data_IF_870170114944
#
_entry.id   IF_870170114944
#
_cell.length_a   1.000
_cell.length_b   1.000
_cell.length_c   1.000
_cell.angle_alpha   90.00
_cell.angle_beta   90.00
_cell.angle_gamma   90.00
#
_symmetry.space_group_name_H-M   'P 1'
#
loop_
_entity.id
_entity.type
_entity.pdbx_description
1 polymer ?
#
# COMPACT_ATOMS: atom_id res chain seq x y z
N UNK A 1 21.38 -2.42 -16.92
CA UNK A 1 19.76 -2.80 -16.95
C UNK A 1 19.11 -1.76 -18.06
N UNK A 2 18.19 -2.08 -19.23
CA UNK A 2 17.37 -1.75 -20.20
C UNK A 2 16.73 -0.23 -19.31
N UNK A 3 16.65 0.45 -19.18
CA UNK A 3 15.92 1.98 -18.84
C UNK A 3 14.36 1.61 -19.02
N UNK A 4 13.83 0.84 -20.22
CA UNK A 4 12.65 -0.08 -20.19
C UNK A 4 11.92 -0.67 -19.37
N UNK A 5 13.07 -1.42 -18.69
CA UNK A 5 12.43 -2.43 -17.85
C UNK A 5 11.85 -1.53 -16.47
N UNK A 6 13.50 -0.61 -16.06
CA UNK A 6 12.96 0.27 -15.28
C UNK A 6 11.44 1.30 -15.12
N UNK A 7 11.80 1.83 -16.11
CA UNK A 7 10.07 2.39 -16.42
C UNK A 7 9.26 1.92 -16.32
N UNK A 8 9.15 0.36 -16.89
CA UNK A 8 8.20 -0.57 -16.65
C UNK A 8 7.60 -0.58 -15.33
N UNK A 9 8.50 -0.79 -14.47
CA UNK A 9 8.57 -1.60 -13.25
C UNK A 9 7.97 0.10 -11.93
N UNK A 10 8.09 1.19 -12.38
CA UNK A 10 7.96 2.44 -12.29
C UNK A 10 6.21 2.97 -12.12
N UNK A 11 6.31 3.05 -13.65
CA UNK A 11 4.77 2.51 -14.22
C UNK A 11 3.82 1.63 -13.71
N UNK A 12 4.35 0.52 -13.47
CA UNK A 12 3.67 -0.40 -12.39
C UNK A 12 3.26 -0.09 -11.41
N UNK A 13 4.21 0.98 -10.45
CA UNK A 13 3.70 1.28 -9.27
C UNK A 13 3.23 2.28 -9.10
N UNK A 14 3.13 3.64 -10.47
CA UNK A 14 2.18 4.44 -10.08
C UNK A 14 0.84 3.69 -10.27
N UNK A 15 0.78 2.85 -11.13
CA UNK A 15 -0.85 2.11 -11.26
C UNK A 15 -1.10 1.41 -10.18
N UNK A 16 -0.45 0.48 -9.14
CA UNK A 16 -0.23 0.07 -8.14
C UNK A 16 -1.36 1.48 -7.04
N UNK A 17 -0.20 2.70 -6.92
CA UNK A 17 -0.47 3.91 -6.26
C UNK A 17 -1.95 4.63 -7.01
N UNK A 18 -2.36 4.21 -7.55
CA UNK A 18 -3.66 4.81 -8.12
C UNK A 18 -4.46 3.99 -8.24
N UNK A 19 -4.59 2.56 -7.76
CA UNK A 19 -5.81 1.74 -7.33
C UNK A 19 -6.43 2.30 -6.35
N UNK A 20 -7.93 1.94 -5.91
CA UNK A 20 -7.73 1.57 -4.34
C UNK A 20 -7.78 0.55 -3.83
N UNK A 21 -6.75 0.93 -2.73
CA UNK A 21 -6.09 0.52 -1.62
C UNK A 21 -6.74 -0.25 -0.78
N UNK A 22 -8.01 -0.04 -0.26
CA UNK A 22 -8.56 -0.90 0.76
C UNK A 22 -9.94 -0.93 0.32
N UNK A 23 -11.08 -1.96 -0.14
CA UNK A 23 -12.14 -1.47 -0.30
C UNK A 23 -12.95 -2.48 0.47
N UNK A 24 -13.98 -1.23 1.20
CA UNK A 24 -15.09 -1.59 2.27
C UNK A 24 -16.48 -1.58 1.36
N UNK A 25 -16.83 -2.72 2.07
CA UNK A 25 -18.42 -3.32 1.97
C UNK A 25 -19.32 -2.63 3.22
N UNK A 26 -20.40 -2.36 3.27
CA UNK A 26 -21.27 -2.24 4.56
C UNK A 26 -22.70 -2.65 4.06
N UNK A 27 -23.74 -3.33 5.12
CA UNK A 27 -24.99 -2.95 4.55
C UNK A 27 -25.60 -2.38 5.85
N UNK A 28 -26.50 -0.95 5.63
CA UNK A 28 -27.30 -0.45 6.12
C UNK A 28 -28.48 -0.49 5.59
N UNK A 29 -29.28 0.58 6.60
CA UNK A 29 -31.25 0.78 6.59
C UNK A 29 -31.35 1.11 4.61
N UNK A 30 -30.64 1.73 3.98
CA UNK A 30 -30.42 2.14 2.67
C UNK A 30 -29.76 1.46 1.84
N UNK A 31 -29.53 -0.49 2.14
CA UNK A 31 -29.44 -1.22 1.71
C UNK A 31 -27.41 -1.34 1.29
N UNK A 32 -26.53 -2.02 0.32
CA UNK A 32 -25.49 -2.57 0.54
C UNK A 32 -24.79 -1.05 0.09
N UNK A 33 -23.74 -0.55 0.49
CA UNK A 33 -23.02 0.15 0.42
C UNK A 33 -21.74 -0.08 0.12
N UNK A 34 -20.54 0.68 -0.72
CA UNK A 34 -19.45 0.65 -1.10
C UNK A 34 -18.01 1.87 -0.83
N UNK A 35 -17.37 1.43 0.01
CA UNK A 35 -16.27 2.85 0.03
C UNK A 35 -14.67 2.33 -0.42
N UNK A 36 -14.15 3.14 -1.07
CA UNK A 36 -12.85 3.22 -1.36
C UNK A 36 -11.60 3.56 -1.07
N UNK A 37 -10.54 3.47 -0.46
CA UNK A 37 -9.51 4.07 0.25
C UNK A 37 -8.54 3.91 -0.47
N UNK A 38 -7.32 4.98 -0.73
CA UNK A 38 -6.51 5.25 -1.67
C UNK A 38 -5.42 5.20 -0.56
N UNK A 39 -3.40 5.21 -0.86
CA UNK A 39 -2.73 5.10 -0.60
C UNK A 39 -2.80 6.97 0.58
N UNK A 40 -3.32 7.61 -0.51
CA UNK A 40 -3.15 9.26 0.09
C UNK A 40 -4.14 10.02 0.56
N UNK A 41 -4.87 8.88 0.89
CA UNK A 41 -6.61 9.96 1.11
C UNK A 41 -7.46 9.24 1.28
N UNK A 42 -8.78 9.32 2.14
CA UNK A 42 -10.11 8.57 2.39
C UNK A 42 -10.98 9.21 1.08
N UNK A 43 -12.02 8.65 0.54
CA UNK A 43 -13.22 9.57 -0.25
C UNK A 43 -13.58 8.37 -0.76
N UNK A 44 -15.01 8.43 -1.01
CA UNK A 44 -16.02 7.15 -1.31
C UNK A 44 -15.87 7.12 -3.00
N UNK A 45 -15.40 6.27 -3.83
CA UNK A 45 -15.39 5.75 -4.50
C UNK A 45 -16.50 6.42 -5.80
N UNK A 46 -17.23 5.96 -5.37
CA UNK A 46 -18.55 6.21 -6.42
C UNK A 46 -19.70 7.26 -5.57
N UNK A 47 -19.51 8.32 -5.04
CA UNK A 47 -19.54 9.47 -4.06
C UNK A 47 -19.43 10.94 -5.19
N UNK A 48 -20.05 11.74 -5.42
CA UNK A 48 -19.41 12.97 -5.38
C UNK A 48 -18.09 13.26 -5.14
N UNK A 49 -17.06 12.88 -6.14
CA UNK A 49 -15.40 12.70 -6.29
C UNK A 49 -14.79 14.11 -6.12
N UNK A 50 -14.91 15.03 -5.12
CA UNK A 50 -14.41 15.70 -4.47
C UNK A 50 -15.30 16.41 -3.09
N UNK A 51 -16.17 16.05 -2.61
CA UNK A 51 -16.68 16.49 -1.51
C UNK A 51 -16.15 16.42 -0.09
N UNK A 52 -15.77 14.67 -0.14
CA UNK A 52 -15.55 14.28 0.96
C UNK A 52 -14.36 13.84 1.05
N UNK A 53 -13.52 14.04 0.37
CA UNK A 53 -11.83 13.76 0.15
C UNK A 53 -11.15 14.03 0.73
N UNK A 54 -10.53 13.16 2.59
CA UNK A 54 -10.01 13.69 3.14
C UNK A 54 -8.45 13.30 3.22
N UNK A 55 -7.61 14.13 2.32
CA UNK A 55 -6.40 13.91 2.47
C UNK A 55 -5.46 13.75 3.33
N UNK A 56 -4.17 12.83 3.93
CA UNK A 56 -3.65 12.61 4.28
C UNK A 56 -2.89 13.42 5.13
N UNK A 57 -2.44 14.42 4.74
CA UNK A 57 -1.86 15.70 5.93
C UNK A 57 -3.26 15.87 6.60
N UNK A 58 -4.81 16.48 6.46
CA UNK A 58 -5.72 16.78 6.61
C UNK A 58 -6.02 15.65 7.79
N UNK A 59 -6.09 14.49 7.47
CA UNK A 59 -6.24 13.57 8.29
C UNK A 59 -5.24 13.09 9.55
N UNK A 60 -3.88 13.46 9.42
CA UNK A 60 -2.71 13.36 10.48
C UNK A 60 -2.76 14.83 11.38
N UNK A 61 -3.07 15.69 11.06
CA UNK A 61 -3.19 16.94 11.44
C UNK A 61 -4.15 17.11 12.70
N UNK A 62 -5.43 16.24 11.99
CA UNK A 62 -6.76 16.16 12.95
C UNK A 62 -7.13 14.83 13.91
N UNK A 63 -6.63 13.86 13.60
CA UNK A 63 -6.56 12.23 13.76
C UNK A 63 -6.10 12.18 15.21
N UNK A 64 -6.65 11.92 16.08
CA UNK A 64 -6.16 11.31 17.27
C UNK A 64 -6.00 10.01 16.70
N UNK A 65 -5.12 9.46 16.74
CA UNK A 65 -4.34 7.89 16.39
C UNK A 65 -4.04 7.45 18.08
N UNK A 66 -5.23 6.76 18.47
CA UNK A 66 -4.78 5.98 19.27
C UNK A 66 -4.48 4.60 19.81
N UNK A 67 -5.01 4.08 18.80
CA UNK A 67 -4.33 2.51 18.23
C UNK A 67 -3.22 2.68 17.38
N UNK A 68 -2.49 1.36 17.26
CA UNK A 68 -1.57 0.87 16.78
C UNK A 68 -2.08 0.89 14.57
N UNK A 69 -3.24 -0.23 15.27
CA UNK A 69 -4.32 0.06 13.39
C UNK A 69 -4.07 0.89 12.73
N UNK A 70 -4.59 1.74 13.43
CA UNK A 70 -4.59 3.55 12.49
C UNK A 70 -3.90 4.10 12.49
N UNK A 71 -2.50 3.65 12.80
CA UNK A 71 -1.25 3.77 12.45
C UNK A 71 -0.31 3.32 11.14
N UNK A 72 -1.53 2.07 11.03
CA UNK A 72 -0.92 1.33 9.81
C UNK A 72 -0.96 1.88 8.69
N UNK A 73 -1.96 2.51 8.55
CA UNK A 73 -2.30 3.29 6.89
C UNK A 73 -1.63 4.26 7.06
N UNK A 74 -0.88 5.37 7.32
CA UNK A 74 -0.11 6.27 7.35
C UNK A 74 1.03 5.45 6.79
N UNK A 75 1.71 4.50 7.92
CA UNK A 75 2.94 3.92 7.42
C UNK A 75 3.01 3.09 6.85
N UNK A 76 2.01 2.55 6.14
CA UNK A 76 1.98 1.71 4.96
C UNK A 76 1.89 2.84 3.59
N UNK A 77 1.24 3.91 3.74
CA UNK A 77 1.59 4.64 2.58
C UNK A 77 2.79 5.17 2.42
N UNK A 78 3.53 5.42 3.62
CA UNK A 78 4.43 5.97 3.33
C UNK A 78 5.90 5.28 3.33
N UNK A 79 5.84 3.66 3.65
CA UNK A 79 6.67 2.81 2.95
C UNK A 79 6.56 2.57 1.10
N UNK A 80 5.69 2.88 1.04
CA UNK A 80 5.16 2.62 -0.14
C UNK A 80 5.89 4.00 -1.09
N UNK A 81 5.75 5.07 -0.87
CA UNK A 81 6.51 6.42 -1.72
C UNK A 81 8.13 6.19 -1.35
N UNK A 82 8.28 5.61 -0.46
CA UNK A 82 9.93 5.39 -0.33
C UNK A 82 10.00 4.26 -1.12
N UNK A 83 9.36 3.37 -1.50
CA UNK A 83 9.46 2.19 -2.77
C UNK A 83 9.45 3.03 -3.93
N UNK A 84 8.29 3.82 -4.56
CA UNK A 84 8.35 4.50 -5.37
C UNK A 84 9.76 5.28 -5.65
N UNK A 85 10.17 5.77 -4.63
CA UNK A 85 11.01 6.58 -4.83
C UNK A 85 12.44 5.95 -5.15
N UNK A 86 12.51 4.26 -4.18
CA UNK A 86 13.59 3.17 -4.77
C UNK A 86 13.36 3.31 -6.15
N UNK A 87 12.16 3.00 -6.69
CA UNK A 87 12.28 2.22 -8.22
C UNK A 87 12.51 3.52 -9.07
N UNK A 88 11.94 4.89 -8.61
CA UNK A 88 12.37 5.92 -9.79
C UNK A 88 14.05 5.95 -9.86
N UNK A 89 14.83 5.83 -8.78
CA UNK A 89 15.99 5.61 -9.07
C UNK A 89 16.80 4.69 -9.73
N UNK A 90 15.84 3.64 -10.19
CA UNK A 90 16.13 2.87 -11.12
C UNK A 90 15.92 3.29 -12.62
N UNK A 91 15.21 4.42 -12.69
CA UNK A 91 15.89 5.47 -14.15
C UNK A 91 17.23 5.83 -14.08
N UNK A 92 18.23 6.27 -13.34
CA UNK A 92 19.48 6.75 -13.21
C UNK A 92 20.58 4.89 -12.84
N UNK A 93 19.79 3.87 -13.17
CA UNK A 93 20.32 2.80 -12.59
C UNK A 93 20.89 2.82 -11.16
N UNK A 94 20.13 3.38 -10.30
CA UNK A 94 20.80 3.63 -8.43
C UNK A 94 19.45 2.39 -8.21
N UNK A 95 18.76 2.12 -8.11
CA UNK A 95 17.73 1.19 -7.55
C UNK A 95 18.32 0.53 -6.58
N UNK A 96 18.34 -0.07 -5.07
CA UNK A 96 18.40 -0.79 -4.89
C UNK A 96 16.86 -2.30 -4.63
N UNK A 97 17.01 -2.66 -5.84
CA UNK A 97 16.00 -3.94 -5.62
C UNK A 97 15.42 -4.64 -4.07
N UNK A 98 16.49 -5.05 -3.22
CA UNK A 98 15.97 -5.33 -1.73
C UNK A 98 15.23 -4.36 -0.97
N UNK A 99 15.93 -3.26 -1.32
CA UNK A 99 15.13 -2.52 -0.22
C UNK A 99 13.58 -2.08 -1.26
N UNK A 100 13.74 -1.94 -2.52
CA UNK A 100 12.70 -1.90 -3.01
C UNK A 100 11.57 -2.61 -2.67
N UNK A 101 11.94 -4.04 -2.65
CA UNK A 101 10.85 -5.43 -2.54
C UNK A 101 10.95 -5.54 -0.60
N UNK A 102 11.48 -4.67 -0.32
CA UNK A 102 11.74 -5.06 1.44
C UNK A 102 10.81 -3.83 1.75
N UNK A 103 10.01 -2.72 0.83
CA UNK A 103 9.72 -1.89 1.21
C UNK A 103 7.91 -2.26 1.16
N UNK A 104 7.76 -2.94 -0.66
CA UNK A 104 6.25 -2.87 -1.06
C UNK A 104 6.16 -4.32 0.50
N UNK A 105 6.46 -5.66 0.63
CA UNK A 105 6.30 -6.04 1.25
C UNK A 105 5.48 -5.26 2.20
N UNK A 106 6.62 -4.69 3.56
CA UNK A 106 6.20 -3.98 5.05
C UNK A 106 4.96 -3.01 4.44
N UNK A 107 4.81 -2.15 3.63
CA UNK A 107 3.89 -1.50 3.09
C UNK A 107 2.52 -2.22 2.98
N UNK A 108 2.87 -3.23 2.16
CA UNK A 108 1.41 -4.18 2.28
C UNK A 108 0.76 -5.51 3.46
N UNK A 109 2.24 -5.23 4.30
CA UNK A 109 1.76 -6.20 5.58
C UNK A 109 0.96 -4.70 6.67
N UNK A 110 1.33 -3.60 6.62
CA UNK A 110 0.77 -2.29 7.35
C UNK A 110 -0.48 -2.24 6.57
N UNK A 111 -0.86 -2.17 5.52
CA UNK A 111 -2.55 -1.99 4.94
C UNK A 111 -3.27 -3.24 5.26
N UNK A 112 -2.60 -4.47 5.57
CA UNK A 112 -3.41 -5.19 5.84
C UNK A 112 -3.69 -5.26 7.49
N UNK A 113 -2.84 -5.11 8.14
CA UNK A 113 -3.06 -4.37 9.76
C UNK A 113 -4.35 -3.59 9.88
N UNK A 114 -4.13 -2.52 9.30
CA UNK A 114 -5.27 -1.63 8.94
C UNK A 114 -6.45 -1.99 8.87
N UNK A 115 -6.92 -3.09 7.61
CA UNK A 115 -7.49 -3.77 7.19
C UNK A 115 -8.49 -4.69 8.19
N UNK A 116 -7.62 -5.43 8.86
CA UNK A 116 -7.49 -6.54 10.21
C UNK A 116 -8.42 -5.48 11.43
N UNK A 117 -7.49 -4.45 11.55
CA UNK A 117 -7.93 -4.17 12.59
C UNK A 117 -9.47 -2.83 12.27
N UNK A 118 -9.72 -2.62 11.26
CA UNK A 118 -10.92 -1.77 10.97
C UNK A 118 -11.93 -3.09 10.80
N UNK A 119 -11.91 -3.84 10.42
CA UNK A 119 -13.12 -5.54 10.39
C UNK A 119 -12.94 -5.97 11.52
N UNK A 120 -11.98 -5.79 12.39
CA UNK A 120 -11.84 -6.20 13.79
C UNK A 120 -13.01 -5.28 14.63
N UNK A 121 -12.73 -3.78 14.60
CA UNK A 121 -13.75 -3.20 15.25
C UNK A 121 -15.38 -3.03 14.92
N UNK A 122 -15.45 -3.51 13.45
CA UNK A 122 -16.86 -3.28 13.50
C UNK A 122 -17.22 -4.69 12.08
N UNK A 123 -18.08 -5.38 12.98
CA UNK A 123 -18.16 -6.81 12.24
C UNK A 123 -19.48 -6.48 10.93
N UNK A 124 -20.31 -5.34 10.90
CA UNK A 124 -21.09 -5.17 9.85
C UNK A 124 -19.86 -4.59 8.38
N UNK A 125 -18.57 -4.89 8.13
CA UNK A 125 -17.87 -4.31 7.59
C UNK A 125 -17.05 -5.50 6.87
N UNK A 126 -16.82 -5.58 5.62
CA UNK A 126 -16.10 -6.53 4.90
C UNK A 126 -15.21 -5.45 4.16
N UNK A 127 -13.80 -5.72 5.08
CA UNK A 127 -13.02 -5.17 4.01
C UNK A 127 -11.95 -6.04 3.03
N UNK A 128 -11.80 -5.71 1.99
CA UNK A 128 -11.10 -5.91 1.22
C UNK A 128 -9.99 -5.48 0.52
N UNK A 129 -8.96 -6.48 1.05
CA UNK A 129 -7.23 -5.90 1.31
C UNK A 129 -6.55 -5.70 -0.39
N UNK A 130 -6.88 -4.99 -1.02
CA UNK A 130 -6.16 -4.63 -2.45
C UNK A 130 -4.69 -4.72 -2.99
N UNK A 131 -4.39 -4.03 -1.78
CA UNK A 131 -3.03 -3.03 -1.41
C UNK A 131 -2.02 -4.06 -1.59
N UNK A 132 -2.66 -5.56 0.12
CA UNK A 132 -1.39 -6.27 -0.06
C UNK A 132 -1.14 -7.10 -0.76
N UNK A 133 -2.33 -7.80 -1.73
CA UNK A 133 -2.30 -8.42 -3.14
C UNK A 133 -1.45 -7.42 -3.84
N UNK A 134 -1.56 -6.61 -4.05
CA UNK A 134 -0.98 -5.47 -5.38
C UNK A 134 0.36 -5.55 -4.57
N UNK A 135 0.73 -4.86 -4.05
CA UNK A 135 2.34 -4.86 -3.51
C UNK A 135 3.03 -6.13 -3.30
N UNK A 136 2.35 -7.12 -2.58
CA UNK A 136 3.01 -8.70 -2.91
C UNK A 136 3.05 -9.01 -4.30
N UNK A 137 2.20 -8.83 -4.66
CA UNK A 137 1.85 -9.42 -6.01
C UNK A 137 3.44 -8.90 -7.19
N UNK A 138 3.18 -7.26 -6.74
CA UNK A 138 4.73 -6.86 -7.64
C UNK A 138 5.76 -7.24 -6.98
N UNK A 139 6.11 -7.65 -5.81
CA UNK A 139 7.64 -7.60 -5.16
C UNK A 139 7.96 -9.43 -5.69
N UNK A 140 6.61 -10.06 -5.53
CA UNK A 140 6.50 -11.57 -5.82
C UNK A 140 7.38 -11.64 -7.34
N UNK A 141 6.51 -10.88 -8.17
CA UNK A 141 6.52 -10.86 -9.62
C UNK A 141 7.97 -10.11 -10.22
N UNK A 142 8.32 -8.88 -10.09
CA UNK A 142 9.01 -7.87 -10.52
C UNK A 142 10.29 -7.81 -9.72
N UNK A 143 9.82 -8.21 -8.46
CA UNK A 143 11.47 -7.97 -7.49
C UNK A 143 11.92 -9.93 -6.54
N UNK A 144 11.23 -10.73 -7.56
CA UNK A 144 11.42 -11.97 -6.85
C UNK A 144 13.08 -12.37 -6.46
N UNK A 145 13.89 -11.28 -7.07
CA UNK A 145 15.64 -11.65 -7.42
C UNK A 145 16.16 -11.14 -6.02
N UNK A 146 15.53 -10.32 -5.71
CA UNK A 146 15.76 -8.81 -4.24
C UNK A 146 14.96 -10.00 -3.18
N UNK A 147 13.87 -10.25 -3.10
CA UNK A 147 13.55 -10.81 -2.09
C UNK A 147 14.24 -12.21 -1.79
N UNK A 148 14.41 -13.02 -2.67
CA UNK A 148 15.23 -14.05 -2.25
C UNK A 148 16.89 -13.88 -1.76
N UNK A 149 17.36 -12.60 -2.14
CA UNK A 149 18.27 -12.15 -1.64
C UNK A 149 18.60 -11.81 0.07
N UNK A 150 17.28 -11.43 0.83
CA UNK A 150 16.29 -11.01 1.67
C UNK A 150 16.62 -11.92 2.33
N UNK A 151 16.17 -13.13 2.06
CA UNK A 151 15.53 -14.95 2.88
C UNK A 151 16.93 -15.36 2.58
N UNK A 152 18.06 -15.07 1.96
CA UNK A 152 19.31 -15.96 1.85
C UNK A 152 20.38 -14.80 2.61
N UNK A 153 20.22 -14.73 4.07
CA UNK A 153 21.44 -14.77 4.55
C UNK A 153 22.04 -16.00 4.43
N UNK A 154 23.21 -15.47 3.80
CA UNK A 154 24.32 -17.29 4.14
C UNK A 154 24.33 -16.93 5.13
N UNK A 155 24.90 -17.53 6.56
CA UNK A 155 25.38 -17.48 7.61
C UNK A 155 26.71 -17.34 7.01
N UNK A 156 27.26 -16.46 7.91
CA UNK A 156 29.08 -15.98 7.69
C UNK A 156 29.73 -17.69 8.66
N UNK A 157 30.46 -18.47 7.67
CA UNK A 157 30.89 -19.24 8.33
C UNK A 157 32.05 -18.42 9.19
N UNK A 158 31.98 -19.11 10.63
CA UNK A 158 32.20 -18.51 11.64
C UNK A 158 33.68 -19.47 11.76
#
# INVERSE_FOLDING_TARGET
MSRRRAARRLLLLCVVGALPWTVIRWSGDAGVQYGAFFAYGLGPLLGPLGERFTYLPRYLAVAIIDTYWRQAWPTGAFLYACALGSAALGLLGREDRRVTAGLLVMSGGAELLYGLGLAGSRSDLLVLPVAPLLCWGVAALCYRDGLRRLVYLRPAEA
#
